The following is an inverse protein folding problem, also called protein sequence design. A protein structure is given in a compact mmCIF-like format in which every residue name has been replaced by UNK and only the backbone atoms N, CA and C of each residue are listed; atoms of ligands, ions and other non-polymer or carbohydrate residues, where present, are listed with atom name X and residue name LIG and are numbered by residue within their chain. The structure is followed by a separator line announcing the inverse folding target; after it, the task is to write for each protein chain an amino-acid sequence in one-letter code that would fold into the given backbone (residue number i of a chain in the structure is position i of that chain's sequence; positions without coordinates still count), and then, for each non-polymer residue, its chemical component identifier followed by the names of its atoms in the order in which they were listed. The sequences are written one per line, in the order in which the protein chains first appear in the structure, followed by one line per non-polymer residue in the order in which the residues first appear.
data_IF_476825928309
#
_entry.id   IF_476825928309
#
_cell.length_a   1.000
_cell.length_b   1.000
_cell.length_c   1.000
_cell.angle_alpha   90.00
_cell.angle_beta   90.00
_cell.angle_gamma   90.00
#
_symmetry.space_group_name_H-M   'P 1'
#
loop_
_entity.id
_entity.type
_entity.pdbx_description
1 polymer ?
#
# COMPACT_ATOMS: atom_id res chain seq x y z
N UNK A 1 -4.62 19.17 39.90
CA UNK A 1 -4.18 17.12 39.94
C UNK A 1 -3.02 17.62 38.71
N UNK A 2 -1.78 17.35 38.92
CA UNK A 2 -0.80 17.01 38.10
C UNK A 2 -0.98 15.88 37.38
N UNK A 3 -1.38 16.21 36.05
CA UNK A 3 -0.88 14.65 35.01
C UNK A 3 0.70 14.63 34.76
N UNK A 4 0.86 14.13 35.80
CA UNK A 4 1.97 13.10 35.10
C UNK A 4 1.95 12.55 34.32
N UNK A 5 2.66 13.59 32.67
CA UNK A 5 3.00 12.67 31.97
C UNK A 5 4.33 11.78 31.78
N UNK A 6 4.17 10.29 32.43
CA UNK A 6 5.45 9.53 32.39
C UNK A 6 6.07 9.56 30.45
N UNK A 7 6.81 10.94 30.15
CA UNK A 7 7.44 10.54 28.63
C UNK A 7 8.49 9.28 29.07
N UNK A 8 7.90 8.57 28.62
CA UNK A 8 9.24 7.07 28.70
C UNK A 8 10.16 7.52 27.51
N UNK A 9 10.94 8.46 27.93
CA UNK A 9 12.36 8.57 26.95
C UNK A 9 12.91 6.83 26.60
N UNK A 10 12.49 6.66 25.26
CA UNK A 10 13.28 5.55 24.53
C UNK A 10 14.13 5.99 23.83
N UNK A 11 15.72 5.65 24.24
CA UNK A 11 16.86 5.45 23.56
C UNK A 11 17.32 4.60 23.41
N UNK A 12 17.36 4.75 21.48
CA UNK A 12 17.81 3.67 20.36
C UNK A 12 18.92 4.21 19.83
N UNK A 13 19.77 4.04 19.40
CA UNK A 13 21.32 4.29 18.75
C UNK A 13 20.61 4.06 16.88
N UNK A 14 19.29 3.80 16.66
CA UNK A 14 18.48 3.62 14.89
C UNK A 14 17.08 2.97 15.20
N UNK A 15 16.24 3.53 14.69
CA UNK A 15 14.90 3.45 14.56
C UNK A 15 14.28 3.66 13.43
N UNK A 16 13.45 2.52 13.32
CA UNK A 16 13.17 2.72 11.48
C UNK A 16 11.61 2.41 12.00
N UNK A 17 10.55 3.31 11.18
CA UNK A 17 8.96 3.57 11.17
C UNK A 17 9.01 2.91 10.08
N UNK A 18 8.23 1.65 10.41
CA UNK A 18 7.94 0.90 9.35
C UNK A 18 6.14 1.13 9.54
N UNK A 19 5.35 2.18 10.10
CA UNK A 19 4.23 2.55 10.00
C UNK A 19 3.13 2.46 9.19
N UNK A 20 4.14 2.31 7.91
CA UNK A 20 3.53 2.93 6.77
C UNK A 20 2.62 4.01 6.56
N UNK A 21 2.30 4.61 7.35
CA UNK A 21 2.04 6.30 7.21
C UNK A 21 3.20 7.44 8.28
N UNK A 22 4.18 6.86 8.24
CA UNK A 22 5.57 7.89 8.82
C UNK A 22 4.72 8.54 9.98
N UNK A 23 4.72 7.73 11.14
CA UNK A 23 3.87 8.21 12.16
C UNK A 23 5.13 8.76 13.30
N UNK A 24 5.67 7.81 13.18
CA UNK A 24 6.98 8.11 14.21
C UNK A 24 7.93 9.71 13.91
N UNK A 25 7.93 9.73 12.51
CA UNK A 25 8.40 10.35 11.36
C UNK A 25 8.20 11.87 12.01
N UNK A 26 6.43 11.79 11.98
CA UNK A 26 5.39 12.90 12.32
C UNK A 26 5.39 13.06 13.81
N UNK A 27 5.51 12.36 14.80
CA UNK A 27 5.60 12.50 16.17
C UNK A 27 6.92 13.10 16.42
N UNK A 28 8.23 12.90 16.27
CA UNK A 28 9.34 13.49 16.42
C UNK A 28 9.25 15.10 15.69
N UNK A 29 8.42 15.35 14.91
CA UNK A 29 8.15 16.69 14.19
C UNK A 29 9.02 17.00 12.83
N UNK A 30 9.34 16.10 12.50
CA UNK A 30 9.70 15.90 10.97
C UNK A 30 9.06 15.95 10.00
N UNK A 31 9.01 16.70 8.86
CA UNK A 31 7.96 17.21 7.85
C UNK A 31 7.30 15.71 6.64
N UNK A 32 6.05 15.78 6.68
CA UNK A 32 5.75 14.72 5.99
C UNK A 32 4.75 15.13 4.57
N UNK A 33 4.65 14.24 3.70
CA UNK A 33 4.22 14.65 2.45
C UNK A 33 2.60 13.88 2.45
N UNK A 34 1.86 14.35 2.08
CA UNK A 34 0.69 13.93 2.26
C UNK A 34 -0.52 14.66 1.12
N UNK A 35 -1.17 14.23 0.66
CA UNK A 35 -2.58 14.52 -0.79
C UNK A 35 -3.66 14.98 -0.18
N UNK A 36 -4.64 16.00 -0.52
CA UNK A 36 -5.76 16.23 0.07
C UNK A 36 -6.84 14.96 -0.25
N UNK A 37 -7.06 14.06 -1.38
CA UNK A 37 -7.68 12.89 -1.65
C UNK A 37 -6.38 11.35 -0.97
N UNK A 38 -6.83 10.45 -0.51
CA UNK A 38 -6.42 9.35 -0.47
C UNK A 38 -6.65 8.30 -1.74
N UNK A 39 -6.45 7.55 -2.17
CA UNK A 39 -6.28 6.23 -2.88
C UNK A 39 -7.23 5.42 -2.33
N UNK A 40 -8.96 5.34 -3.00
CA UNK A 40 -9.26 3.93 -2.44
C UNK A 40 -8.74 2.92 -1.27
N UNK A 41 -9.54 2.39 -0.24
CA UNK A 41 -9.28 1.15 0.40
C UNK A 41 -9.59 0.15 0.04
N UNK A 42 -9.44 -0.97 0.33
CA UNK A 42 -10.30 -2.39 -0.17
C UNK A 42 -10.08 -3.22 0.77
N UNK A 43 -10.93 -3.85 1.29
CA UNK A 43 -11.51 -4.82 2.50
C UNK A 43 -11.50 -5.95 1.40
N UNK A 44 -10.31 -7.33 1.33
CA UNK A 44 -10.57 -8.63 0.40
C UNK A 44 -10.54 -9.41 1.08
N UNK A 45 -12.00 -9.96 0.64
CA UNK A 45 -12.90 -10.97 0.40
C UNK A 45 -13.29 -11.40 -0.09
N UNK A 46 -13.77 -13.13 -0.18
CA UNK A 46 -14.26 -14.06 -0.93
C UNK A 46 -15.41 -14.26 -0.95
N UNK A 47 -16.71 -14.61 -1.58
CA UNK A 47 -17.84 -14.91 -1.56
C UNK A 47 -17.78 -16.32 -2.35
N UNK A 48 -18.74 -17.20 -1.63
CA UNK A 48 -19.19 -18.39 -2.72
C UNK A 48 -20.44 -19.23 -2.05
N UNK A 49 -20.51 -20.26 -2.33
CA UNK A 49 -21.93 -21.20 -2.20
C UNK A 49 -22.76 -20.88 -3.01
N UNK A 50 -22.60 -20.44 -4.42
CA UNK A 50 -23.16 -20.48 -6.06
C UNK A 50 -22.03 -21.24 -6.55
N UNK A 51 -22.86 -21.50 -7.87
CA UNK A 51 -21.85 -22.48 -8.90
C UNK A 51 -22.52 -21.05 -10.08
N UNK A 52 -21.19 -20.43 -10.88
CA UNK A 52 -21.12 -19.08 -11.53
C UNK A 52 -21.80 -19.88 -12.98
N UNK A 53 -21.47 -21.12 -13.18
CA UNK A 53 -21.57 -21.70 -14.15
C UNK A 53 -23.14 -21.65 -14.84
N UNK A 54 -23.82 -21.69 -13.64
CA UNK A 54 -25.78 -22.03 -13.87
C UNK A 54 -26.04 -21.08 -13.58
N UNK A 55 -25.58 -19.72 -13.67
CA UNK A 55 -26.11 -18.33 -13.24
C UNK A 55 -26.56 -18.04 -14.70
N UNK A 56 -27.54 -17.66 -15.02
CA UNK A 56 -28.51 -16.76 -16.14
C UNK A 56 -27.65 -15.31 -15.99
N UNK A 57 -26.28 -14.95 -16.91
CA UNK A 57 -25.76 -14.09 -17.06
C UNK A 57 -26.59 -12.69 -17.13
N UNK A 58 -27.72 -12.52 -18.33
CA UNK A 58 -28.34 -11.39 -18.44
C UNK A 58 -29.06 -11.03 -17.36
N UNK A 59 -30.27 -11.96 -16.73
CA UNK A 59 -30.73 -11.59 -15.62
C UNK A 59 -29.82 -10.91 -14.47
N UNK A 60 -28.71 -11.78 -14.44
CA UNK A 60 -27.99 -11.71 -13.20
C UNK A 60 -27.49 -10.02 -13.67
N UNK A 61 -26.41 -9.65 -15.11
CA UNK A 61 -26.64 -8.05 -14.99
C UNK A 61 -27.87 -7.19 -15.19
N UNK A 62 -28.58 -7.40 -15.60
CA UNK A 62 -30.17 -6.42 -15.16
C UNK A 62 -30.01 -6.23 -13.93
N UNK A 63 -30.15 -7.33 -12.80
CA UNK A 63 -30.42 -6.68 -11.19
C UNK A 63 -29.44 -6.17 -10.79
N UNK A 64 -27.79 -6.45 -11.33
CA UNK A 64 -26.76 -5.56 -10.82
C UNK A 64 -27.20 -4.09 -11.25
N UNK A 65 -27.47 -4.14 -12.51
CA UNK A 65 -28.03 -2.57 -13.08
C UNK A 65 -29.04 -1.72 -12.08
N UNK A 66 -30.28 -2.62 -12.13
CA UNK A 66 -31.03 -1.92 -11.26
C UNK A 66 -30.93 -2.11 -9.97
N UNK A 67 -29.67 -2.62 -9.37
CA UNK A 67 -29.12 -2.36 -7.47
C UNK A 67 -28.25 -1.32 -7.57
N UNK A 68 -27.57 -1.22 -8.19
CA UNK A 68 -26.67 0.13 -8.44
C UNK A 68 -27.60 1.59 -8.98
N UNK A 69 -28.70 1.47 -9.77
CA UNK A 69 -29.79 2.62 -10.02
C UNK A 69 -30.14 2.96 -8.77
N UNK A 70 -30.68 1.78 -8.00
CA UNK A 70 -32.11 1.87 -6.84
C UNK A 70 -31.42 2.13 -5.66
N UNK A 71 -29.98 1.89 -5.65
CA UNK A 71 -28.87 2.19 -4.45
C UNK A 71 -28.92 0.91 -3.09
N UNK A 72 -30.02 -0.07 -3.87
CA UNK A 72 -29.03 -1.72 -2.94
C UNK A 72 -27.61 -1.71 -3.14
N UNK A 73 -26.59 -1.24 -4.27
CA UNK A 73 -25.62 -1.47 -4.20
C UNK A 73 -24.99 0.42 -4.54
N UNK A 74 -24.19 0.69 -3.74
CA UNK A 74 -23.58 1.62 -4.06
C UNK A 74 -21.99 1.85 -4.70
N UNK A 75 -21.73 2.90 -5.11
CA UNK A 75 -20.27 3.32 -5.71
C UNK A 75 -19.39 2.96 -5.09
N UNK A 76 -18.16 2.40 -5.51
CA UNK A 76 -17.22 1.65 -5.18
C UNK A 76 -17.45 0.12 -4.15
N UNK A 77 -18.74 -0.18 -3.95
CA UNK A 77 -18.77 -1.67 -3.98
C UNK A 77 -18.42 -2.49 -4.99
N UNK A 78 -18.35 -1.94 -5.92
CA UNK A 78 -17.64 -2.72 -6.95
C UNK A 78 -16.61 -1.82 -8.00
N UNK A 79 -15.42 -2.20 -7.75
CA UNK A 79 -14.52 -1.20 -8.33
C UNK A 79 -14.68 -0.77 -9.88
N UNK A 80 -15.13 -1.47 -10.49
CA UNK A 80 -15.23 -1.51 -12.25
C UNK A 80 -17.01 -2.08 -12.27
N UNK A 81 -17.54 -0.46 -12.09
CA UNK A 81 -19.21 -0.86 -12.29
C UNK A 81 -19.44 -1.07 -14.04
N UNK A 82 -18.85 -1.11 -14.81
CA UNK A 82 -18.86 -1.34 -16.37
C UNK A 82 -18.80 -2.23 -16.56
N UNK A 83 -17.84 -3.51 -16.21
CA UNK A 83 -17.72 -4.83 -16.14
C UNK A 83 -19.09 -5.41 -16.13
N UNK A 84 -19.65 -6.65 -16.60
CA UNK A 84 -20.22 -7.67 -15.99
C UNK A 84 -20.14 -7.98 -14.91
N UNK A 85 -21.18 -8.34 -13.94
CA UNK A 85 -21.03 -8.53 -12.80
C UNK A 85 -20.67 -9.81 -12.65
N UNK A 86 -21.33 -11.08 -13.59
CA UNK A 86 -20.50 -12.32 -13.74
C UNK A 86 -19.27 -12.90 -13.65
N UNK A 87 -18.28 -11.76 -14.01
CA UNK A 87 -17.23 -12.03 -14.05
C UNK A 87 -16.72 -11.40 -12.27
N UNK A 88 -17.59 -10.42 -11.72
CA UNK A 88 -17.04 -10.28 -10.59
C UNK A 88 -17.55 -11.34 -9.70
N UNK A 89 -18.70 -12.42 -9.62
CA UNK A 89 -19.21 -13.60 -9.56
C UNK A 89 -17.87 -14.81 -9.17
N UNK A 90 -17.77 -14.76 -10.61
CA UNK A 90 -16.82 -15.55 -11.04
C UNK A 90 -15.18 -15.91 -10.20
N UNK A 91 -14.90 -14.67 -9.87
CA UNK A 91 -13.80 -14.43 -8.77
C UNK A 91 -14.14 -14.14 -7.29
N UNK A 92 -15.49 -14.62 -7.29
CA UNK A 92 -15.65 -14.60 -5.47
C UNK A 92 -15.78 -12.92 -5.33
N UNK A 93 -15.83 -12.12 -5.67
CA UNK A 93 -15.98 -10.65 -5.44
C UNK A 93 -14.07 -10.16 -4.98
N UNK A 94 -13.50 -10.93 -5.04
CA UNK A 94 -12.05 -11.04 -4.44
C UNK A 94 -11.07 -9.55 -4.85
N UNK A 95 -10.70 -8.51 -4.45
CA UNK A 95 -10.27 -7.19 -4.61
C UNK A 95 -10.50 -5.99 -5.43
N UNK A 96 -12.00 -6.40 -4.94
CA UNK A 96 -12.91 -5.49 -6.61
C UNK A 96 -14.06 -4.49 -5.43
N UNK A 97 -13.61 -3.95 -4.74
CA UNK A 97 -14.13 -3.01 -3.63
C UNK A 97 -13.11 -1.64 -3.43
N UNK A 98 -13.92 -0.36 -3.50
CA UNK A 98 -13.15 0.60 -3.43
C UNK A 98 -13.57 1.28 -1.68
N UNK A 99 -13.52 1.08 -1.15
CA UNK A 99 -13.93 1.73 0.10
C UNK A 99 -12.76 3.65 0.13
N UNK A 100 -13.83 4.62 -0.19
CA UNK A 100 -13.56 5.89 -0.30
C UNK A 100 -13.39 6.50 0.82
N UNK A 101 -12.16 7.55 0.26
CA UNK A 101 -11.66 7.89 1.76
C UNK A 101 -11.04 7.03 3.41
N UNK A 102 -10.99 5.94 2.55
CA UNK A 102 -10.23 4.99 3.52
C UNK A 102 -8.65 5.72 4.03
N UNK A 103 -8.65 5.58 5.29
CA UNK A 103 -7.44 6.44 5.75
C UNK A 103 -7.57 5.64 7.33
N UNK A 104 -6.01 5.11 7.32
CA UNK A 104 -5.27 4.46 8.46
C UNK A 104 -4.19 5.37 9.11
N UNK A 105 -4.48 7.18 9.47
CA UNK A 105 -3.61 7.82 9.61
C UNK A 105 -3.79 7.96 11.71
N UNK A 106 -5.05 7.48 12.09
CA UNK A 106 -5.23 7.32 13.32
C UNK A 106 -6.03 6.28 13.47
N UNK A 107 -6.59 6.10 15.07
CA UNK A 107 -6.96 4.77 15.14
C UNK A 107 -8.55 5.20 15.05
N UNK A 108 -8.66 6.35 15.10
CA UNK A 108 -10.59 6.74 14.74
C UNK A 108 -10.69 6.53 13.13
N UNK A 109 -9.84 7.56 12.33
CA UNK A 109 -9.71 6.90 10.60
C UNK A 109 -9.79 5.84 10.47
N UNK A 110 -8.89 4.82 11.15
CA UNK A 110 -8.41 3.68 11.11
C UNK A 110 -10.38 2.56 10.92
N UNK A 111 -10.75 3.11 12.00
CA UNK A 111 -11.81 1.84 12.50
C UNK A 111 -13.19 2.39 11.81
N UNK A 112 -13.40 4.08 11.43
CA UNK A 112 -14.13 4.46 10.12
C UNK A 112 -13.83 4.10 9.08
N UNK A 113 -12.96 3.26 8.35
CA UNK A 113 -12.38 2.40 7.17
C UNK A 113 -12.50 1.46 7.39
N UNK A 114 -12.36 0.91 8.54
CA UNK A 114 -12.59 -0.95 8.38
C UNK A 114 -14.17 -1.08 8.87
N UNK A 115 -15.33 -0.25 9.56
CA UNK A 115 -16.48 -0.09 9.11
C UNK A 115 -17.21 0.18 8.38
N UNK A 116 -16.58 0.90 7.34
CA UNK A 116 -17.05 1.02 5.67
C UNK A 116 -16.85 0.26 5.09
N UNK A 117 -15.38 -0.66 4.64
CA UNK A 117 -15.44 -1.69 4.00
C UNK A 117 -16.05 -2.82 4.67
N UNK A 118 -16.70 -2.85 5.77
CA UNK A 118 -17.34 -4.28 6.21
C UNK A 118 -18.40 -3.93 5.80
N UNK A 119 -19.16 -2.91 6.00
CA UNK A 119 -20.82 -2.19 5.78
C UNK A 119 -21.12 -2.57 4.04
N UNK A 120 -20.10 -2.25 3.29
CA UNK A 120 -19.69 -2.39 1.65
C UNK A 120 -19.76 -3.88 1.84
N UNK A 121 -19.03 -4.94 2.34
CA UNK A 121 -19.17 -6.35 2.12
C UNK A 121 -20.16 -6.58 2.31
N UNK A 122 -20.99 -6.34 3.49
CA UNK A 122 -22.48 -6.77 3.85
C UNK A 122 -23.75 -6.58 3.04
N UNK A 123 -23.41 -5.44 2.11
CA UNK A 123 -24.29 -4.74 1.26
C UNK A 123 -23.97 -6.07 -0.24
N UNK A 124 -22.92 -6.08 -0.24
CA UNK A 124 -22.89 -7.20 -1.55
C UNK A 124 -23.43 -8.24 -1.40
N UNK A 125 -22.75 -9.30 -0.09
CA UNK A 125 -23.06 -9.93 0.18
C UNK A 125 -24.75 -10.34 0.59
N UNK A 126 -26.01 -9.75 0.75
CA UNK A 126 -27.12 -9.22 0.79
C UNK A 126 -27.31 -9.03 -0.52
N UNK A 127 -27.00 -8.45 -1.69
CA UNK A 127 -26.93 -8.27 -3.12
C UNK A 127 -27.16 -9.81 -3.67
N UNK A 128 -25.85 -10.28 -3.48
CA UNK A 128 -25.50 -11.34 -4.25
C UNK A 128 -26.74 -12.46 -3.60
N UNK A 129 -26.84 -12.87 -2.26
CA UNK A 129 -28.29 -13.53 -1.95
C UNK A 129 -29.64 -13.25 -2.63
N UNK A 130 -29.50 -12.10 -3.22
CA UNK A 130 -30.75 -11.65 -3.65
C UNK A 130 -30.92 -12.31 -5.14
N UNK A 131 -30.08 -12.70 -6.14
CA UNK A 131 -29.71 -13.03 -7.19
C UNK A 131 -30.05 -14.42 -7.04
N UNK A 132 -30.57 -15.08 -7.57
CA UNK A 132 -31.53 -16.45 -8.39
C UNK A 132 -30.09 -17.18 -9.02
N UNK A 133 -29.94 -18.27 -7.74
CA UNK A 133 -29.00 -19.47 -7.81
C UNK A 133 -28.15 -19.07 -6.84
N UNK A 134 -28.34 -18.22 -5.97
CA UNK A 134 -27.23 -16.82 -5.42
C UNK A 134 -27.55 -17.30 -3.91
N UNK A 135 -28.82 -17.53 -3.51
CA UNK A 135 -29.38 -17.40 -2.10
C UNK A 135 -28.55 -17.91 -1.04
N UNK A 136 -27.62 -19.11 -1.35
CA UNK A 136 -26.74 -19.59 -0.34
C UNK A 136 -25.48 -19.55 -0.41
N UNK A 137 -25.08 -17.59 -0.90
CA UNK A 137 -24.05 -17.34 -0.67
C UNK A 137 -23.28 -16.62 0.72
N UNK A 138 -22.18 -16.91 0.50
CA UNK A 138 -21.42 -16.74 2.03
C UNK A 138 -20.10 -15.93 1.60
N UNK A 139 -19.57 -15.58 2.72
CA UNK A 139 -18.19 -15.36 3.30
C UNK A 139 -17.56 -16.29 3.24
N UNK A 140 -16.57 -16.59 2.15
CA UNK A 140 -15.51 -17.75 2.60
C UNK A 140 -14.05 -17.48 3.11
N UNK A 141 -13.84 -16.25 2.58
CA UNK A 141 -12.76 -15.36 4.11
C UNK A 141 -13.34 -13.99 3.59
N UNK A 142 -12.32 -13.15 4.77
CA UNK A 142 -12.03 -11.67 4.25
C UNK A 142 -10.83 -11.63 5.20
N UNK A 143 -10.25 -10.29 5.05
CA UNK A 143 -9.34 -10.27 5.68
C UNK A 143 -9.27 -9.20 6.74
N UNK A 144 -8.32 -9.32 7.94
CA UNK A 144 -8.95 -8.45 9.37
C UNK A 144 -9.78 -6.95 9.47
N UNK A 145 -8.37 -6.68 8.24
CA UNK A 145 -8.64 -5.00 8.14
C UNK A 145 -8.88 -4.65 6.36
N UNK A 146 -9.47 -3.66 6.13
CA UNK A 146 -9.40 -2.89 4.78
C UNK A 146 -7.85 -2.02 4.73
N UNK A 147 -7.50 -2.55 3.52
CA UNK A 147 -5.99 -2.14 3.58
C UNK A 147 -6.54 -0.80 2.31
N UNK A 148 -5.42 0.52 3.58
CA UNK A 148 -5.14 1.46 2.96
C UNK A 148 -4.05 1.62 2.21
N UNK A 149 -4.24 2.52 0.83
CA UNK A 149 -3.09 2.55 0.10
C UNK A 149 -2.40 3.48 0.02
N UNK A 150 -2.69 4.68 0.82
CA UNK A 150 -2.90 5.76 0.80
C UNK A 150 -2.70 6.99 1.83
N UNK A 151 -1.54 7.12 2.47
CA UNK A 151 -1.63 8.25 3.89
C UNK A 151 -0.34 9.10 3.82
N UNK A 152 0.59 9.18 4.58
CA UNK A 152 1.37 9.82 4.66
C UNK A 152 3.08 9.18 4.22
N UNK A 153 3.86 10.19 3.64
CA UNK A 153 5.30 9.80 2.82
C UNK A 153 6.28 10.96 3.66
N UNK A 154 7.67 10.48 4.23
CA UNK A 154 8.46 11.53 4.52
C UNK A 154 8.65 12.39 3.25
N UNK A 155 9.27 13.36 4.08
CA UNK A 155 9.85 14.53 3.03
C UNK A 155 11.02 13.53 3.32
N UNK A 156 11.98 13.13 2.21
CA UNK A 156 13.37 12.11 2.50
C UNK A 156 14.48 13.41 1.91
N UNK A 157 15.72 12.96 2.18
CA UNK A 157 16.33 13.23 1.52
C UNK A 157 17.07 13.34 -0.19
N UNK A 158 15.97 12.26 -0.85
CA UNK A 158 16.12 12.24 -1.23
C UNK A 158 14.16 11.68 -2.18
N UNK A 159 13.73 12.76 -3.07
CA UNK A 159 12.23 12.60 -3.12
C UNK A 159 12.29 11.75 -4.72
N UNK A 160 11.52 9.98 -4.43
CA UNK A 160 11.63 9.42 -6.24
C UNK A 160 10.42 10.33 -7.00
N UNK A 161 11.24 10.71 -7.73
CA UNK A 161 9.50 11.01 -8.77
C UNK A 161 9.28 10.00 -9.76
N UNK A 162 8.17 9.85 -10.69
CA UNK A 162 6.96 9.03 -11.31
C UNK A 162 7.97 9.28 -12.68
N UNK A 163 9.37 10.11 -12.94
CA UNK A 163 10.19 9.59 -14.36
C UNK A 163 11.51 8.96 -13.71
N UNK A 164 11.76 9.58 -12.49
CA UNK A 164 13.04 8.46 -12.16
C UNK A 164 12.47 6.91 -12.47
N UNK A 165 10.99 6.62 -11.87
CA UNK A 165 10.20 5.40 -11.49
C UNK A 165 10.11 4.40 -12.75
N UNK A 166 9.36 5.53 -13.58
CA UNK A 166 9.01 4.90 -15.25
C UNK A 166 10.14 4.70 -16.03
N UNK A 167 11.27 5.90 -16.07
CA UNK A 167 13.02 5.13 -16.80
C UNK A 167 13.37 4.19 -16.30
N UNK A 168 13.28 3.48 -14.95
CA UNK A 168 14.21 3.45 -14.33
C UNK A 168 15.33 3.59 -14.17
N UNK A 169 15.28 4.96 -13.27
CA UNK A 169 16.96 5.43 -12.97
C UNK A 169 17.73 4.28 -11.69
N UNK A 170 18.70 4.76 -12.34
CA UNK A 170 19.88 4.03 -11.57
C UNK A 170 20.64 4.77 -10.39
N UNK A 171 19.36 4.93 -8.96
CA UNK A 171 20.71 5.61 -8.52
C UNK A 171 21.65 5.21 -7.31
N UNK A 172 22.88 6.42 -7.45
CA UNK A 172 24.22 5.95 -7.12
C UNK A 172 24.06 4.96 -5.06
N UNK A 173 23.23 5.78 -4.98
CA UNK A 173 22.93 4.98 -3.61
C UNK A 173 21.36 3.89 -3.21
N UNK A 174 21.44 3.10 -4.93
CA UNK A 174 20.53 2.41 -4.90
C UNK A 174 20.62 1.04 -3.84
N UNK A 175 19.36 0.58 -3.09
CA UNK A 175 19.79 -0.17 -2.16
C UNK A 175 19.06 -1.61 -2.21
N UNK A 176 17.83 -1.09 -3.28
CA UNK A 176 16.84 -2.36 -2.95
C UNK A 176 16.02 -1.83 -4.71
N UNK A 177 15.55 -2.91 -5.96
CA UNK A 177 14.87 -2.89 -6.81
C UNK A 177 13.39 -2.61 -6.16
N UNK A 178 12.50 -2.48 -7.56
CA UNK A 178 10.86 -1.90 -7.04
C UNK A 178 10.74 -2.09 -8.61
N UNK A 179 9.54 -3.25 -9.16
CA UNK A 179 8.63 -3.33 -9.99
C UNK A 179 7.41 -3.69 -9.97
N UNK A 180 6.35 -2.99 -9.96
CA UNK A 180 5.09 -2.93 -10.19
C UNK A 180 4.95 -1.81 -11.63
N UNK A 181 3.15 -1.60 -11.92
CA UNK A 181 3.03 -0.52 -13.03
C UNK A 181 2.83 0.29 -11.97
N UNK A 182 2.69 1.73 -12.47
CA UNK A 182 1.58 2.58 -11.85
C UNK A 182 0.39 1.88 -11.62
N UNK A 183 -0.19 1.92 -10.61
CA UNK A 183 -1.12 1.29 -9.82
C UNK A 183 -1.89 2.92 -8.90
N UNK A 184 -2.36 3.64 -9.17
CA UNK A 184 -3.37 5.03 -8.83
C UNK A 184 -4.50 4.66 -9.18
N UNK A 185 -5.14 4.68 -7.67
CA UNK A 185 -6.31 4.55 -7.55
C UNK A 185 -7.17 5.30 -7.43
N UNK A 186 -8.52 5.74 -8.22
CA UNK A 186 -9.24 7.17 -7.58
C UNK A 186 -10.51 6.71 -7.43
N UNK A 187 -11.81 7.60 -7.66
CA UNK A 187 -12.69 7.24 -8.05
C UNK A 187 -13.73 6.87 -8.96
N UNK A 188 -13.30 6.61 -10.01
CA UNK A 188 -13.40 6.26 -11.36
C UNK A 188 -12.93 5.19 -11.77
N UNK A 189 -11.98 4.23 -11.37
CA UNK A 189 -11.17 3.29 -11.04
C UNK A 189 -10.07 3.25 -10.65
N UNK A 190 -9.40 2.55 -11.25
CA UNK A 190 -7.99 2.39 -11.72
C UNK A 190 -7.46 2.14 -13.27
N UNK A 191 -6.37 2.42 -13.55
CA UNK A 191 -5.71 1.58 -14.46
C UNK A 191 -4.42 1.80 -14.92
N UNK A 192 -3.64 0.43 -14.72
CA UNK A 192 -2.41 0.32 -14.40
C UNK A 192 -1.35 0.58 -15.72
N UNK A 193 -0.36 1.24 -15.33
CA UNK A 193 0.57 1.96 -16.80
C UNK A 193 1.87 0.62 -16.40
N UNK A 194 1.96 -0.38 -17.25
CA UNK A 194 3.16 -1.02 -16.98
C UNK A 194 4.60 -0.09 -17.19
N UNK A 195 5.31 -0.51 -16.42
CA UNK A 195 6.75 -0.35 -17.23
C UNK A 195 7.58 -0.74 -18.76
N UNK A 196 8.29 -0.10 -19.52
CA UNK A 196 8.65 -0.51 -20.28
C UNK A 196 8.91 -2.11 -20.38
N UNK A 197 9.76 -2.66 -21.37
CA UNK A 197 10.14 -4.26 -20.82
C UNK A 197 11.61 -3.96 -20.89
N UNK A 198 12.33 -4.46 -20.08
CA UNK A 198 13.60 -4.59 -19.63
C UNK A 198 13.96 -3.17 -18.36
N UNK A 199 12.66 -2.22 -18.26
CA UNK A 199 12.73 -1.28 -16.85
C UNK A 199 12.16 -1.75 -16.03
N UNK A 200 13.53 -1.74 -14.83
CA UNK A 200 13.13 -1.83 -13.46
C UNK A 200 14.11 -0.66 -12.46
N UNK A 201 12.63 0.21 -11.86
CA UNK A 201 13.58 0.92 -10.68
C UNK A 201 14.11 0.61 -9.63
N UNK A 202 14.97 1.53 -8.98
CA UNK A 202 15.71 1.30 -8.19
C UNK A 202 15.26 2.42 -6.55
N UNK A 203 14.97 1.69 -5.58
CA UNK A 203 15.28 2.66 -4.75
C UNK A 203 16.50 3.63 -3.60
N UNK A 204 16.51 4.31 -3.63
CA UNK A 204 17.52 5.21 -2.80
C UNK A 204 18.30 4.85 -1.53
N UNK A 205 18.94 4.91 -0.79
CA UNK A 205 19.03 4.59 0.54
C UNK A 205 18.31 5.85 0.95
N UNK A 206 18.57 7.21 0.62
CA UNK A 206 18.70 8.66 0.84
C UNK A 206 16.90 9.16 1.19
N UNK A 207 16.44 8.12 -0.01
CA UNK A 207 14.48 8.22 0.08
C UNK A 207 14.23 7.75 1.04
N UNK A 208 15.21 6.38 2.09
CA UNK A 208 14.86 5.79 3.01
C UNK A 208 14.83 7.02 4.69
N UNK A 209 15.25 7.90 4.63
CA UNK A 209 15.59 8.62 5.23
C UNK A 209 15.05 9.91 5.58
N UNK A 210 14.21 10.32 6.74
CA UNK A 210 13.40 11.54 6.80
C UNK A 210 14.92 13.13 6.90
N UNK A 211 14.44 13.71 5.66
CA UNK A 211 15.15 14.80 5.53
C UNK A 211 16.12 15.49 6.82
N UNK A 212 17.33 15.38 7.40
CA UNK A 212 18.17 16.30 8.47
C UNK A 212 17.61 15.36 9.64
N UNK A 213 17.41 14.35 9.39
CA UNK A 213 16.91 13.19 10.32
C UNK A 213 18.72 12.67 10.17
N UNK A 214 19.21 12.03 11.63
CA UNK A 214 20.31 11.40 11.95
C UNK A 214 20.32 9.77 12.23
N UNK A 215 19.33 9.31 13.30
CA UNK A 215 18.71 7.91 13.07
C UNK A 215 18.22 7.64 13.25
N UNK A 216 17.16 7.96 12.22
CA UNK A 216 15.84 7.85 11.59
C UNK A 216 15.88 7.55 10.06
N UNK A 217 15.18 5.98 9.79
CA UNK A 217 14.79 5.58 8.68
C UNK A 217 13.44 5.30 8.60
N UNK A 218 12.56 5.25 7.15
CA UNK A 218 11.72 4.50 7.34
C UNK A 218 11.08 3.49 6.17
N UNK A 219 10.78 2.44 6.08
CA UNK A 219 10.63 1.60 5.22
C UNK A 219 9.23 1.65 4.47
N UNK A 220 8.83 0.95 3.32
CA UNK A 220 7.48 1.01 2.79
C UNK A 220 6.76 1.76 2.19
N UNK A 221 5.37 1.93 2.39
CA UNK A 221 4.70 2.87 1.75
C UNK A 221 4.87 4.28 1.94
N UNK A 222 5.65 4.53 3.41
CA UNK A 222 5.92 5.99 3.64
C UNK A 222 7.88 6.52 3.04
N UNK A 223 8.30 5.22 2.00
CA UNK A 223 8.97 6.27 1.57
C UNK A 223 8.69 7.19 0.59
N UNK A 224 9.96 8.33 0.83
CA UNK A 224 10.10 9.36 0.10
C UNK A 224 9.83 9.45 -1.02
N UNK A 225 8.62 10.26 -2.05
CA UNK A 225 8.21 9.74 -3.38
C UNK A 225 7.27 10.94 -3.49
N UNK A 226 6.89 11.29 -5.09
CA UNK A 226 5.51 12.07 -5.53
C UNK A 226 4.70 10.96 -5.72
N UNK A 227 3.88 11.50 -5.67
CA UNK A 227 2.06 10.27 -5.34
C UNK A 227 2.14 9.35 -6.66
N UNK A 228 2.40 9.27 -7.53
CA UNK A 228 2.38 8.64 -8.86
C UNK A 228 3.57 7.28 -8.49
N UNK A 229 5.01 7.56 -8.56
CA UNK A 229 5.51 6.89 -8.26
C UNK A 229 5.59 5.57 -6.85
N UNK A 230 4.97 6.69 -5.82
CA UNK A 230 4.53 5.61 -4.55
C UNK A 230 3.56 5.28 -5.13
N UNK A 231 2.52 4.76 -5.84
CA UNK A 231 1.34 3.68 -6.16
C UNK A 231 2.29 2.56 -6.21
N UNK A 232 3.32 2.53 -7.14
CA UNK A 232 3.89 1.62 -7.67
C UNK A 232 5.14 1.09 -6.33
N UNK A 233 5.40 1.79 -5.48
CA UNK A 233 6.85 1.76 -4.63
C UNK A 233 6.16 1.26 -3.24
N UNK A 234 4.30 1.31 -3.11
CA UNK A 234 3.86 1.04 -2.01
C UNK A 234 3.42 -0.57 -1.80
N UNK A 235 3.94 -1.22 -2.53
CA UNK A 235 3.44 -2.94 -2.94
C UNK A 235 4.43 -3.63 -2.20
N UNK A 236 3.79 -5.23 -1.87
CA UNK A 236 4.77 -5.83 -0.84
C UNK A 236 5.78 -5.58 -0.81
N UNK A 237 6.64 -6.47 -2.13
CA UNK A 237 7.91 -6.91 -2.94
C UNK A 237 8.45 -6.08 -2.24
N UNK A 238 8.67 -4.37 -2.87
CA UNK A 238 8.95 -3.41 -2.98
C UNK A 238 9.12 -2.63 -1.42
N UNK A 239 8.19 -2.70 -0.40
CA UNK A 239 8.45 -2.54 0.86
C UNK A 239 8.81 -3.69 1.72
N UNK A 240 9.05 -4.82 1.17
CA UNK A 240 10.16 -5.59 1.89
C UNK A 240 11.08 -5.72 1.75
N UNK A 241 11.52 -5.43 0.42
CA UNK A 241 13.07 -5.13 0.37
C UNK A 241 13.47 -3.77 1.03
N UNK A 242 12.69 -3.11 1.26
CA UNK A 242 13.06 -1.35 1.50
C UNK A 242 13.22 -1.49 2.94
N UNK A 243 12.19 -2.39 3.53
CA UNK A 243 12.17 -3.42 4.85
C UNK A 243 13.69 -4.00 5.58
N UNK A 244 14.19 -4.74 4.42
CA UNK A 244 15.65 -5.24 4.69
C UNK A 244 16.26 -4.06 4.25
N UNK A 245 16.55 -3.82 3.43
CA UNK A 245 17.84 -2.26 3.26
C UNK A 245 17.72 -1.50 5.00
N UNK A 246 16.07 -0.82 5.07
CA UNK A 246 16.63 0.03 5.92
C UNK A 246 17.29 -0.88 7.18
N UNK A 247 16.98 -2.22 7.52
CA UNK A 247 17.27 -2.99 8.80
C UNK A 247 19.18 -3.28 8.64
N UNK A 248 19.57 -3.48 7.40
CA UNK A 248 20.90 -3.48 7.22
C UNK A 248 21.58 -2.25 7.86
N UNK A 249 21.19 -1.23 6.97
CA UNK A 249 21.74 0.34 6.62
C UNK A 249 21.84 0.54 8.32
N UNK A 250 20.47 -0.12 9.30
CA UNK A 250 20.64 0.62 10.43
C UNK A 250 21.87 -0.66 11.27
N UNK A 251 21.59 -1.53 11.08
CA UNK A 251 22.47 -2.43 11.46
C UNK A 251 24.37 -2.28 11.55
N UNK A 252 24.31 -1.75 10.16
CA UNK A 252 25.77 -1.19 9.80
C UNK A 252 25.95 -0.30 10.37
N UNK A 253 25.34 1.10 10.96
CA UNK A 253 25.36 2.19 11.26
C UNK A 253 25.28 2.23 12.93
N UNK A 254 24.58 1.38 13.53
CA UNK A 254 25.31 0.70 15.29
C UNK A 254 26.65 0.21 15.12
N UNK A 255 26.86 -0.79 14.05
CA UNK A 255 28.53 -1.23 14.08
C UNK A 255 29.40 -0.72 13.55
N UNK A 256 29.20 0.43 12.71
CA UNK A 256 30.58 1.40 12.58
C UNK A 256 30.02 2.69 13.51
N UNK A 257 29.48 2.97 13.97
CA UNK A 257 28.74 4.28 15.15
C UNK A 257 28.96 5.61 14.23
N UNK A 258 28.34 4.45 13.33
CA UNK A 258 27.71 6.35 12.31
C UNK A 258 25.77 6.43 12.27
N UNK A 259 25.66 7.20 11.28
CA UNK A 259 24.19 7.35 10.91
C UNK A 259 23.89 6.49 9.68
N UNK A 260 22.65 6.10 9.17
CA UNK A 260 22.22 5.66 7.96
C UNK A 260 22.71 6.18 6.44
N UNK A 261 23.03 7.56 7.17
CA UNK A 261 23.37 8.33 5.54
C UNK A 261 25.01 8.07 5.49
N UNK A 262 25.49 7.78 5.87
CA UNK A 262 26.95 7.93 5.71
C UNK A 262 27.48 6.15 5.78
N UNK A 263 26.47 5.70 5.93
CA UNK A 263 26.84 4.04 5.84
C UNK A 263 27.81 3.29 4.48
N UNK A 264 29.02 3.33 4.47
CA UNK A 264 29.43 2.86 3.01
C UNK A 264 28.53 1.47 2.24
N UNK A 265 28.43 2.15 1.28
CA UNK A 265 27.31 1.36 0.22
C UNK A 265 27.94 -0.60 -0.18
N UNK A 266 29.03 -0.18 0.07
CA UNK A 266 29.81 -1.54 0.06
C UNK A 266 29.23 -2.29 1.09
N UNK A 267 29.35 -2.29 2.61
CA UNK A 267 28.99 -2.74 3.41
C UNK A 267 27.90 -2.91 4.02
N UNK A 268 26.82 -2.47 2.90
CA UNK A 268 25.78 -2.29 2.73
C UNK A 268 25.18 -3.15 2.09
N UNK A 269 25.35 -3.57 0.85
CA UNK A 269 25.00 -4.26 0.03
C UNK A 269 26.11 -5.93 0.21
N UNK A 270 27.25 -5.87 0.78
CA UNK A 270 27.76 -7.26 1.49
C UNK A 270 26.87 -7.71 2.49
N UNK A 271 26.19 -7.25 3.45
CA UNK A 271 25.06 -7.54 4.17
C UNK A 271 23.87 -7.50 3.25
N UNK A 272 23.38 -7.44 2.35
CA UNK A 272 22.10 -7.23 2.03
C UNK A 272 22.36 -9.20 1.36
N UNK A 273 23.20 -9.04 0.64
CA UNK A 273 23.72 -9.97 -0.35
C UNK A 273 23.99 -11.66 0.51
N UNK A 274 24.68 -11.33 2.01
CA UNK A 274 24.88 -12.49 2.83
C UNK A 274 23.35 -12.47 3.28
N UNK A 275 22.50 -12.03 3.83
CA UNK A 275 20.74 -12.04 3.59
C UNK A 275 20.06 -12.55 2.71
N UNK A 276 20.82 -12.51 1.42
CA UNK A 276 20.25 -13.48 0.37
C UNK A 276 18.89 -12.45 -0.52
N UNK A 277 19.48 -10.94 -0.25
CA UNK A 277 18.93 -9.57 -0.56
C UNK A 277 19.07 -9.51 -2.37
N UNK A 278 18.57 -9.21 -3.77
CA UNK A 278 19.04 -8.86 -4.40
C UNK A 278 19.24 -7.32 -4.49
N UNK A 279 20.48 -6.67 -5.00
CA UNK A 279 21.30 -5.70 -4.61
C UNK A 279 21.06 -5.18 -6.38
N UNK A 280 20.82 -3.85 -6.18
CA UNK A 280 21.23 -3.07 -7.30
C UNK A 280 22.46 -3.19 -7.80
N UNK A 281 22.65 -3.66 -9.23
CA UNK A 281 24.19 -3.35 -9.56
C UNK A 281 24.15 -2.36 -10.82
N UNK A 282 24.94 -1.35 -10.90
CA UNK A 282 25.67 -0.70 -11.76
C UNK A 282 26.10 -1.30 -12.88
N UNK A 283 25.68 -1.84 -13.90
CA UNK A 283 26.06 -2.20 -15.27
C UNK A 283 27.10 -1.87 -16.02
N UNK A 284 28.41 -2.58 -15.93
CA UNK A 284 29.72 -1.67 -15.84
C UNK A 284 29.69 -1.80 -17.69
#
# INVERSE_FOLDING_TARGET
MALLFLYLFMTTPQLIDCTGGANIVGQIGFPRLREEETQPGTLIFKLGGYDVDTLDEDVIQRQFIAAMKDGRLQHGDVSNPRARFIGYLGKGGENAQHVFGADASTSDRHTKTNIAGRQSLLRILRFVRSLPGCENARVLKAQAETAVRETYRIVGEEQITHDDYTSGRHFEDAVSYSFYPIDLHDKDGVKPQPLPEGTVATVPLRALIPKNSHNLLVAGRSVSSDRLANSALRVQASSMAMGQAAGAAAAVSVRLETTPRDVPLSDLHDLLVLHGAVVPKKDI
#
